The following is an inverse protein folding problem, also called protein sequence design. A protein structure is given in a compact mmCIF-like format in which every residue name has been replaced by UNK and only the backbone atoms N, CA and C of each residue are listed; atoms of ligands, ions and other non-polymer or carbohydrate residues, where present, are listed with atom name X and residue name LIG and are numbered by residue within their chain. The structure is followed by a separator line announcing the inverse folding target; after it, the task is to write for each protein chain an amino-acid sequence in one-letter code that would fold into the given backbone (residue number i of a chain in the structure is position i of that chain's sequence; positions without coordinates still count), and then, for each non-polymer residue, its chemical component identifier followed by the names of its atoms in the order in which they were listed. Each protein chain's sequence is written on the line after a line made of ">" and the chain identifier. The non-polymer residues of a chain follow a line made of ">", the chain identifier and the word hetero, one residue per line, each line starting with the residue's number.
data_IF_946001315617
#
_entry.id   IF_946001315617
#
_cell.length_a   1.000
_cell.length_b   1.000
_cell.length_c   1.000
_cell.angle_alpha   90.00
_cell.angle_beta   90.00
_cell.angle_gamma   90.00
#
_symmetry.space_group_name_H-M   'P 1'
#
loop_
_entity.id
_entity.type
_entity.pdbx_description
1 polymer ?
#
# COMPACT_ATOMS: atom_id res chain seq x y z
N UNK A 1 -5.88 -9.79 14.93
CA UNK A 1 -6.58 -8.81 14.03
C UNK A 1 -5.61 -8.72 12.73
N UNK A 2 -6.14 -8.48 11.56
CA UNK A 2 -4.96 -7.91 10.71
C UNK A 2 -5.39 -6.25 10.57
N UNK A 3 -4.26 -5.78 9.89
CA UNK A 3 -4.46 -3.94 9.99
C UNK A 3 -4.94 -3.49 9.21
N UNK A 4 -5.15 -4.47 7.77
CA UNK A 4 -7.46 -3.66 7.09
C UNK A 4 -7.96 -3.94 7.73
N UNK A 5 -8.57 -5.06 9.08
CA UNK A 5 -9.81 -4.77 10.19
C UNK A 5 -9.32 -3.22 10.79
N UNK A 6 -8.25 -3.00 11.20
CA UNK A 6 -8.48 -1.74 11.49
C UNK A 6 -8.66 -0.23 10.77
N UNK A 7 -8.11 -0.52 9.80
CA UNK A 7 -8.90 0.32 8.80
C UNK A 7 -10.25 0.27 8.15
N UNK A 8 -10.77 -0.61 8.02
CA UNK A 8 -11.92 -1.02 7.13
C UNK A 8 -13.15 -0.51 8.37
N UNK A 9 -12.68 -1.37 9.56
CA UNK A 9 -13.78 -1.48 11.02
C UNK A 9 -14.17 -0.17 11.77
N UNK A 10 -12.35 0.68 11.56
CA UNK A 10 -12.30 1.79 12.47
C UNK A 10 -12.19 2.90 12.31
N UNK A 11 -11.28 3.20 11.25
CA UNK A 11 -10.74 4.71 10.26
C UNK A 11 -12.55 4.55 9.15
N UNK A 12 -12.74 4.13 8.44
CA UNK A 12 -14.15 3.69 7.38
C UNK A 12 -15.23 3.58 8.39
N UNK A 13 -15.22 3.68 9.37
CA UNK A 13 -16.48 3.98 10.13
C UNK A 13 -17.40 5.15 10.06
N UNK A 14 -18.55 5.18 9.50
CA UNK A 14 -19.72 6.27 9.61
C UNK A 14 -19.42 6.85 10.89
N UNK A 15 -19.73 8.06 11.15
CA UNK A 15 -19.86 9.07 12.11
C UNK A 15 -21.16 9.70 11.48
N UNK A 16 -21.98 10.13 12.44
CA UNK A 16 -22.80 11.22 12.08
C UNK A 16 -23.30 11.26 11.01
N UNK A 17 -23.29 10.05 10.12
CA UNK A 17 -23.57 9.87 8.85
C UNK A 17 -22.39 10.36 7.66
N UNK A 18 -21.22 10.85 8.33
CA UNK A 18 -19.83 10.92 7.34
C UNK A 18 -18.99 10.04 7.11
N UNK A 19 -17.91 9.67 6.12
CA UNK A 19 -16.86 8.71 6.92
C UNK A 19 -15.69 9.18 6.33
N UNK A 20 -14.38 8.97 6.35
CA UNK A 20 -13.44 9.67 6.07
C UNK A 20 -13.34 9.34 4.83
N UNK A 21 -12.52 10.01 3.75
CA UNK A 21 -12.55 10.33 2.30
C UNK A 21 -11.38 9.02 1.97
N UNK A 22 -10.34 8.73 2.72
CA UNK A 22 -9.36 7.77 2.66
C UNK A 22 -8.71 7.90 3.95
N UNK A 23 -8.70 6.56 4.29
CA UNK A 23 -6.98 6.36 5.26
C UNK A 23 -6.23 5.56 5.23
N UNK A 24 -5.02 5.23 5.92
CA UNK A 24 -4.03 4.24 5.79
C UNK A 24 -3.51 4.20 7.32
N UNK A 25 -2.48 3.14 7.43
CA UNK A 25 -1.42 2.99 8.26
C UNK A 25 -0.46 2.99 7.65
N UNK A 26 0.58 3.57 8.09
CA UNK A 26 2.34 3.39 7.44
C UNK A 26 3.04 3.57 8.78
N UNK A 27 4.00 2.24 8.57
CA UNK A 27 5.49 2.02 9.11
C UNK A 27 6.12 3.50 9.58
N UNK A 28 6.72 3.81 10.84
CA UNK A 28 7.73 4.90 10.36
C UNK A 28 8.68 4.65 9.79
N UNK A 29 8.88 3.51 8.84
CA UNK A 29 10.03 3.32 7.73
C UNK A 29 9.38 3.82 6.35
N UNK A 30 7.99 4.41 6.22
CA UNK A 30 6.75 4.48 4.98
C UNK A 30 6.37 3.32 4.72
N UNK A 31 6.88 2.00 5.00
CA UNK A 31 5.96 0.72 4.65
C UNK A 31 4.64 1.47 5.05
N UNK A 32 3.58 0.72 3.85
CA UNK A 32 2.64 0.58 3.70
C UNK A 32 2.10 -0.66 4.80
N UNK A 33 1.19 -0.46 5.64
CA UNK A 33 0.49 -1.89 6.84
C UNK A 33 -1.07 -2.04 6.37
N UNK A 34 -1.57 -0.81 5.64
CA UNK A 34 -3.14 -0.59 5.51
C UNK A 34 -3.68 0.38 5.04
N UNK A 35 -4.73 0.37 4.02
CA UNK A 35 -5.17 1.41 2.95
C UNK A 35 -6.67 1.04 3.23
N UNK A 36 -7.46 2.39 2.58
CA UNK A 36 -8.51 2.13 2.42
C UNK A 36 -8.38 1.82 1.01
N UNK A 37 -10.23 0.93 0.57
CA UNK A 37 -9.89 1.21 -1.03
C UNK A 37 -10.32 2.48 -1.63
N UNK A 38 -10.41 3.86 -0.75
CA UNK A 38 -11.12 4.82 -1.95
C UNK A 38 -9.29 5.89 -1.69
N UNK A 39 -8.47 5.33 -1.57
CA UNK A 39 -7.06 6.01 -1.34
C UNK A 39 -6.84 6.06 -2.80
N UNK A 40 -6.85 6.91 -3.75
CA UNK A 40 -6.52 6.67 -5.37
C UNK A 40 -5.43 5.21 -5.33
N UNK A 41 -5.91 4.02 -5.48
CA UNK A 41 -5.38 3.13 -6.32
C UNK A 41 -5.10 3.55 -7.61
N UNK A 42 -3.33 3.82 -7.96
CA UNK A 42 -2.62 3.48 -8.89
C UNK A 42 -2.90 2.10 -9.02
N UNK A 43 -4.18 1.96 -9.71
CA UNK A 43 -4.69 0.83 -9.85
C UNK A 43 -3.45 0.01 -11.50
N UNK A 44 -2.61 0.79 -10.95
CA UNK A 44 -1.33 0.66 -12.36
C UNK A 44 -0.70 -1.52 -12.43
N UNK A 45 -1.14 -2.09 -11.20
CA UNK A 45 -0.83 -3.52 -11.25
C UNK A 45 -1.52 -4.86 -10.60
N UNK A 46 -2.77 -4.11 -10.19
CA UNK A 46 -3.46 -5.17 -10.30
C UNK A 46 -4.70 -5.82 -11.54
N UNK A 47 -4.98 -4.68 -12.44
CA UNK A 47 -5.07 -5.00 -13.59
C UNK A 47 -4.20 -4.98 -14.90
N UNK A 48 -3.10 -4.69 -14.52
CA UNK A 48 -2.10 -5.20 -15.88
C UNK A 48 -1.12 -6.06 -16.05
N UNK A 49 -1.46 -7.35 -15.14
CA UNK A 49 -0.77 -8.59 -14.97
C UNK A 49 -1.75 -9.25 -15.99
N UNK A 50 -3.37 -9.08 -15.61
CA UNK A 50 -4.69 -10.07 -16.08
C UNK A 50 -4.28 -9.99 -17.21
N UNK A 51 -4.40 -8.78 -18.14
CA UNK A 51 -4.59 -8.38 -19.10
C UNK A 51 -3.53 -8.78 -20.29
N UNK A 52 -2.25 -9.23 -20.21
CA UNK A 52 -1.16 -9.50 -20.82
C UNK A 52 -0.85 -11.40 -20.41
N UNK A 53 -1.82 -11.99 -19.84
CA UNK A 53 -1.77 -13.63 -19.66
C UNK A 53 -3.03 -14.30 -19.84
N UNK A 54 -3.73 -13.94 -21.27
CA UNK A 54 -5.09 -14.01 -21.71
C UNK A 54 -5.15 -14.52 -23.09
N UNK A 55 -3.96 -14.50 -23.85
CA UNK A 55 -3.96 -15.27 -25.11
C UNK A 55 -3.01 -16.13 -25.30
N UNK A 56 -1.79 -16.38 -24.63
CA UNK A 56 -1.15 -17.74 -24.23
C UNK A 56 -0.88 -19.09 -23.78
N UNK A 57 -1.96 -18.85 -22.88
CA UNK A 57 -2.62 -19.92 -21.81
C UNK A 57 -3.63 -20.43 -22.10
N UNK A 58 -4.27 -19.97 -23.01
CA UNK A 58 -5.34 -20.82 -24.18
C UNK A 58 -5.04 -21.79 -24.67
N UNK A 59 -3.98 -22.07 -24.74
CA UNK A 59 -3.24 -23.37 -25.95
C UNK A 59 -2.53 -24.22 -25.13
N UNK A 60 -2.46 -24.48 -23.96
CA UNK A 60 -2.23 -25.22 -23.12
C UNK A 60 -2.35 -26.17 -22.12
N UNK A 61 -4.06 -26.00 -22.06
CA UNK A 61 -4.91 -26.45 -21.40
C UNK A 61 -5.95 -27.38 -22.20
N UNK A 62 -6.10 -26.95 -23.48
CA UNK A 62 -6.88 -28.17 -24.48
C UNK A 62 -5.93 -28.80 -24.82
N UNK A 63 -4.69 -28.96 -25.04
CA UNK A 63 -4.18 -30.56 -24.99
C UNK A 63 -3.61 -31.45 -24.39
N UNK A 64 -4.01 -31.28 -23.35
CA UNK A 64 -3.87 -32.40 -22.29
C UNK A 64 -5.49 -32.93 -22.16
N UNK A 65 -6.66 -32.30 -22.22
CA UNK A 65 -7.74 -33.16 -22.54
C UNK A 65 -8.32 -33.59 -23.77
N UNK A 66 -7.78 -34.34 -24.80
CA UNK A 66 -7.57 -34.65 -25.78
C UNK A 66 -7.06 -35.89 -26.42
N UNK A 67 -6.37 -36.72 -24.83
CA UNK A 67 -5.48 -37.46 -25.34
C UNK A 67 -6.06 -39.44 -24.14
N UNK A 68 -7.33 -39.08 -24.12
CA UNK A 68 -7.86 -40.02 -23.62
C UNK A 68 -8.90 -41.10 -24.44
N UNK A 69 -8.82 -41.16 -25.67
CA UNK A 69 -9.38 -42.33 -26.57
C UNK A 69 -8.62 -42.80 -27.65
N UNK A 70 -8.23 -43.90 -27.99
CA UNK A 70 -7.67 -44.96 -28.93
C UNK A 70 -6.56 -44.99 -30.06
N UNK A 71 -6.62 -46.04 -30.48
CA UNK A 71 -5.50 -46.69 -30.39
C UNK A 71 -4.39 -47.42 -31.35
N UNK A 72 -3.28 -47.99 -31.31
CA UNK A 72 -2.67 -48.83 -31.93
C UNK A 72 -2.45 -48.44 -33.26
N UNK A 73 -0.75 -48.03 -33.94
CA UNK A 73 -0.08 -49.11 -35.05
C UNK A 73 1.16 -48.35 -35.61
N UNK A 74 2.05 -49.18 -35.45
CA UNK A 74 3.92 -49.44 -35.89
C UNK A 74 4.33 -48.07 -36.14
N UNK A 75 5.85 -48.56 -35.42
CA UNK A 75 6.87 -48.20 -36.37
C UNK A 75 7.43 -48.05 -37.04
N UNK A 76 8.81 -46.52 -36.52
CA UNK A 76 9.83 -47.05 -37.44
C UNK A 76 10.94 -46.11 -36.62
N UNK A 77 12.14 -46.25 -36.97
CA UNK A 77 13.46 -45.93 -35.83
C UNK A 77 13.46 -44.17 -36.74
N UNK A 78 14.36 -43.83 -35.74
CA UNK A 78 15.96 -43.31 -35.76
C UNK A 78 16.64 -42.10 -35.09
N UNK A 79 17.84 -42.66 -34.60
CA UNK A 79 18.67 -41.93 -33.73
C UNK A 79 18.99 -40.67 -32.89
N UNK A 80 19.61 -41.08 -31.57
CA UNK A 80 20.09 -40.49 -31.44
C UNK A 80 21.10 -39.05 -31.54
N UNK A 81 21.36 -38.21 -30.61
CA UNK A 81 22.51 -37.43 -30.40
C UNK A 81 22.35 -37.26 -28.94
N UNK A 82 23.27 -37.68 -28.26
CA UNK A 82 24.15 -37.37 -27.08
C UNK A 82 24.93 -35.87 -27.46
N UNK A 83 24.56 -35.05 -26.35
CA UNK A 83 25.67 -34.38 -26.15
C UNK A 83 25.46 -33.50 -24.61
N UNK A 84 26.87 -33.93 -23.43
CA UNK A 84 27.08 -33.92 -22.14
C UNK A 84 28.06 -32.41 -22.15
N UNK A 85 27.79 -31.60 -20.87
CA UNK A 85 28.32 -30.10 -21.23
C UNK A 85 28.55 -29.98 -19.77
N UNK A 86 28.97 -30.16 -18.89
CA UNK A 86 29.51 -29.60 -17.17
C UNK A 86 30.31 -27.83 -17.92
N UNK A 87 30.12 -26.92 -17.06
CA UNK A 87 30.48 -26.65 -15.43
C UNK A 87 29.77 -25.45 -15.50
N UNK A 88 29.97 -25.14 -13.92
CA UNK A 88 30.74 -23.72 -13.43
C UNK A 88 29.93 -22.37 -14.08
N UNK A 89 29.14 -21.59 -13.33
CA UNK A 89 29.46 -19.90 -12.85
C UNK A 89 28.64 -19.60 -11.82
N UNK A 90 28.62 -19.91 -10.44
CA UNK A 90 28.04 -19.33 -9.36
C UNK A 90 28.57 -18.16 -9.17
N UNK A 91 27.77 -17.37 -10.17
CA UNK A 91 27.87 -15.62 -9.69
C UNK A 91 26.67 -14.90 -9.04
N UNK A 92 26.81 -14.83 -7.41
CA UNK A 92 26.17 -14.11 -6.84
C UNK A 92 26.66 -12.57 -7.06
N UNK A 93 25.74 -12.42 -7.61
CA UNK A 93 25.32 -11.06 -7.92
C UNK A 93 23.60 -10.80 -8.13
N UNK A 94 22.85 -10.81 -6.04
CA UNK A 94 22.01 -10.07 -6.36
C UNK A 94 21.72 -8.54 -6.48
N UNK A 95 21.24 -8.24 -7.43
CA UNK A 95 21.01 -7.03 -7.72
C UNK A 95 19.52 -7.39 -8.67
N UNK A 96 18.51 -7.95 -7.33
CA UNK A 96 17.45 -7.58 -7.44
C UNK A 96 16.91 -6.60 -7.23
N UNK A 97 16.77 -5.81 -8.28
CA UNK A 97 15.92 -4.09 -8.56
C UNK A 97 14.74 -4.39 -8.06
N UNK A 98 14.40 -4.28 -7.13
CA UNK A 98 13.05 -4.54 -6.19
C UNK A 98 12.41 -3.45 -6.92
N UNK A 99 11.59 -4.05 -7.97
CA UNK A 99 10.41 -3.29 -8.42
C UNK A 99 9.96 -2.58 -7.41
N UNK A 100 9.72 -1.96 -6.97
CA UNK A 100 8.95 -1.20 -5.58
C UNK A 100 7.59 -0.70 -6.58
N UNK A 101 6.63 -0.86 -5.84
CA UNK A 101 5.26 -0.73 -6.57
C UNK A 101 5.33 0.88 -6.73
N UNK A 102 4.27 1.24 -7.79
CA UNK A 102 3.87 2.78 -7.32
C UNK A 102 3.65 2.85 -5.70
N UNK A 103 5.01 3.42 -5.36
CA UNK A 103 4.86 4.07 -3.73
C UNK A 103 3.87 5.40 -4.21
N UNK A 104 2.65 4.83 -3.16
CA UNK A 104 1.73 5.71 -3.04
C UNK A 104 2.03 7.38 -1.82
N UNK A 105 3.41 6.85 -1.26
CA UNK A 105 3.54 8.13 -0.38
C UNK A 105 4.86 8.36 -0.97
N UNK A 106 5.60 9.62 -1.17
CA UNK A 106 7.15 9.36 -1.21
C UNK A 106 7.51 9.28 0.14
N UNK A 107 8.99 8.95 0.15
CA UNK A 107 9.39 8.54 1.43
C UNK A 107 9.96 9.84 2.14
N UNK A 108 10.45 10.80 1.04
CA UNK A 108 10.80 11.85 1.39
C UNK A 108 9.23 12.55 2.37
N UNK A 109 8.42 12.57 1.93
CA UNK A 109 6.94 13.11 2.46
C UNK A 109 7.24 12.08 3.85
N UNK A 110 7.42 10.93 4.01
CA UNK A 110 6.91 10.21 5.44
C UNK A 110 8.11 10.69 6.16
N UNK A 111 9.47 10.82 5.83
CA UNK A 111 10.56 11.85 6.87
C UNK A 111 10.40 13.10 7.31
N UNK A 112 9.53 13.41 6.53
CA UNK A 112 9.30 15.39 7.05
C UNK A 112 8.35 14.99 7.88
N UNK A 113 7.20 14.26 7.98
CA UNK A 113 6.40 13.79 9.25
C UNK A 113 6.65 13.78 10.31
N UNK A 114 7.97 12.70 10.13
CA UNK A 114 8.71 12.11 11.20
C UNK A 114 9.33 13.39 11.66
N UNK A 115 10.10 14.49 11.06
CA UNK A 115 10.67 14.54 11.79
C UNK A 115 10.11 16.08 12.13
N UNK A 116 8.72 16.21 11.78
CA UNK A 116 8.19 17.09 12.60
C UNK A 116 7.13 17.04 13.81
N UNK A 117 7.49 15.54 13.39
CA UNK A 117 6.90 14.90 15.41
C UNK A 117 8.53 14.79 16.66
N UNK A 118 9.26 14.97 15.93
CA UNK A 118 10.85 15.23 16.40
C UNK A 118 10.45 17.05 16.90
N UNK A 119 10.61 17.56 15.62
CA UNK A 119 10.97 19.04 16.14
C UNK A 119 9.27 19.90 15.53
N UNK A 120 8.68 20.03 16.68
CA UNK A 120 6.95 20.48 16.31
C UNK A 120 6.74 21.34 16.09
N UNK A 121 6.38 21.85 14.24
CA UNK A 121 6.32 23.22 13.52
C UNK A 121 7.47 23.68 12.47
N UNK A 122 8.28 22.20 12.09
CA UNK A 122 9.11 22.15 11.07
C UNK A 122 8.95 21.92 9.52
N UNK A 123 7.68 21.46 9.53
CA UNK A 123 6.50 21.59 8.27
C UNK A 123 5.70 22.97 8.43
N UNK A 124 5.53 23.46 9.46
CA UNK A 124 4.39 25.00 9.04
C UNK A 124 4.81 25.78 8.29
N UNK A 125 6.07 26.17 7.82
CA UNK A 125 6.62 27.07 6.72
C UNK A 125 6.44 26.30 5.55
N UNK A 126 6.99 24.77 5.01
CA UNK A 126 6.69 24.23 3.89
C UNK A 126 5.71 23.62 3.40
N UNK A 127 5.00 23.38 4.76
CA UNK A 127 3.77 22.18 4.39
C UNK A 127 3.56 20.99 4.61
N UNK A 128 2.74 20.27 5.00
CA UNK A 128 2.35 18.83 4.86
C UNK A 128 2.12 18.65 3.44
N UNK A 129 3.13 17.18 3.02
CA UNK A 129 2.83 16.57 1.72
C UNK A 129 2.43 15.39 2.08
N UNK A 130 1.53 14.84 1.15
CA UNK A 130 1.00 13.34 0.68
C UNK A 130 0.53 13.08 -0.27
N UNK A 131 1.48 12.19 -0.42
CA UNK A 131 0.63 11.43 -2.16
C UNK A 131 1.10 12.64 -3.22
N UNK A 132 2.02 13.28 -2.89
CA UNK A 132 2.06 15.07 -3.66
C UNK A 132 1.26 15.81 -3.70
N UNK A 133 -0.19 15.83 -2.87
CA UNK A 133 -1.22 17.05 -2.20
C UNK A 133 -0.32 17.58 -1.48
N UNK A 134 -0.20 19.06 -1.49
CA UNK A 134 0.05 19.86 -0.09
C UNK A 134 -1.51 20.54 0.47
N UNK A 135 -0.77 20.13 1.78
CA UNK A 135 -1.79 20.68 2.85
C UNK A 135 -1.24 21.47 4.00
N UNK A 136 -2.11 22.77 4.57
CA UNK A 136 -1.59 23.79 5.40
C UNK A 136 -1.66 23.35 6.49
N UNK A 137 -0.61 23.31 6.94
CA UNK A 137 -0.55 22.81 8.35
C UNK A 137 -1.38 23.72 9.51
N UNK A 138 -1.92 22.98 10.29
CA UNK A 138 -2.91 23.75 11.57
C UNK A 138 -2.21 23.14 13.02
N UNK A 139 -3.05 23.96 13.87
CA UNK A 139 -2.29 23.54 15.46
C UNK A 139 -3.11 22.04 15.41
N UNK A 140 -1.54 21.20 15.69
CA UNK A 140 -1.79 19.87 15.97
C UNK A 140 -1.76 19.71 17.60
N UNK A 141 -0.81 18.25 17.74
CA UNK A 141 -0.27 17.97 19.27
C UNK A 141 1.11 17.82 18.68
N UNK A 142 1.85 18.93 19.97
CA UNK A 142 3.22 18.36 19.40
C UNK A 142 3.80 17.09 20.31
N UNK A 143 4.26 16.54 18.95
CA UNK A 143 5.04 14.86 18.95
C UNK A 143 3.52 13.76 19.18
N UNK A 144 2.70 14.38 18.99
CA UNK A 144 1.61 13.35 18.94
C UNK A 144 0.66 13.10 17.82
N UNK A 145 0.26 14.42 16.94
CA UNK A 145 -1.02 14.67 16.22
C UNK A 145 -0.61 15.63 15.26
N UNK A 146 -0.46 15.50 14.05
CA UNK A 146 -0.31 16.18 12.97
C UNK A 146 -1.87 16.47 12.39
N UNK A 147 -2.09 18.28 12.06
CA UNK A 147 -3.21 18.17 11.30
C UNK A 147 -3.15 19.19 10.19
N UNK A 148 -3.37 19.17 9.05
CA UNK A 148 -3.51 19.43 7.56
C UNK A 148 -4.77 19.92 7.35
N UNK A 149 -5.01 21.13 6.71
CA UNK A 149 -6.15 21.46 5.84
C UNK A 149 -5.48 22.47 4.84
N UNK A 150 -6.97 21.11 3.67
CA UNK A 150 -6.70 21.67 2.30
C UNK A 150 -8.11 22.27 1.86
N UNK A 151 -8.56 23.69 1.92
CA UNK A 151 -9.77 24.06 1.22
C UNK A 151 -10.69 23.67 2.48
N UNK A 152 -11.70 23.06 1.65
CA UNK A 152 -12.84 22.34 2.47
C UNK A 152 -12.43 21.09 3.19
N UNK A 153 -11.58 20.43 2.52
CA UNK A 153 -11.36 18.91 3.21
C UNK A 153 -9.84 19.14 4.17
N UNK A 154 -9.27 18.58 4.49
CA UNK A 154 -8.10 18.12 5.55
C UNK A 154 -7.28 17.05 6.09
N UNK A 155 -6.57 16.14 7.17
CA UNK A 155 -6.01 15.27 6.96
C UNK A 155 -5.61 15.50 8.21
N UNK A 156 -5.69 14.57 9.02
CA UNK A 156 -5.02 14.28 10.38
C UNK A 156 -3.93 12.96 10.63
N UNK A 157 -3.58 13.03 11.16
CA UNK A 157 -1.70 12.50 11.37
C UNK A 157 -2.02 11.73 12.74
N UNK A 158 -2.45 10.86 12.94
CA UNK A 158 -1.74 10.41 14.80
C UNK A 158 -0.20 9.38 14.98
N UNK A 159 0.80 9.83 15.72
CA UNK A 159 1.71 8.91 15.88
C UNK A 159 1.78 7.85 16.90
N UNK A 160 2.07 6.68 16.27
CA UNK A 160 2.02 5.58 17.79
C UNK A 160 3.59 5.03 17.72
N UNK A 161 3.53 4.17 18.37
CA UNK A 161 5.11 3.89 18.80
C UNK A 161 5.94 3.39 17.51
N UNK A 162 5.24 2.29 16.65
CA UNK A 162 5.81 1.91 15.33
C UNK A 162 4.89 2.08 14.29
N UNK A 163 3.67 2.86 13.97
CA UNK A 163 3.01 3.83 13.17
C UNK A 163 2.44 4.72 13.38
N UNK A 164 1.98 5.18 11.62
CA UNK A 164 0.86 6.49 11.94
C UNK A 164 -0.05 5.92 11.58
N UNK A 165 -1.22 6.63 11.37
CA UNK A 165 -2.62 6.43 11.40
C UNK A 165 -2.84 7.80 10.90
N UNK A 166 -3.25 8.09 9.43
CA UNK A 166 -3.63 8.66 8.48
C UNK A 166 -5.13 8.92 8.16
N UNK A 167 -5.47 9.76 8.77
CA UNK A 167 -7.65 9.97 8.02
C UNK A 167 -7.29 11.35 6.98
N UNK A 168 -7.88 11.32 6.13
CA UNK A 168 -8.19 12.32 4.67
C UNK A 168 -9.78 12.12 4.78
N UNK A 169 -10.05 13.76 4.70
CA UNK A 169 -11.42 14.24 4.99
C UNK A 169 -12.04 15.23 4.06
N UNK A 170 -13.41 14.92 3.39
CA UNK A 170 -13.76 16.39 2.90
C UNK A 170 -14.86 16.59 3.14
N UNK A 171 -15.35 17.81 2.62
CA UNK A 171 -16.41 17.88 3.09
C UNK A 171 -18.04 16.80 2.48
N UNK A 172 -18.74 16.45 3.06
CA UNK A 172 -19.51 17.55 4.80
C UNK A 172 -18.63 17.42 6.18
N UNK A 173 -17.36 16.28 5.91
CA UNK A 173 -17.32 16.12 6.95
C UNK A 173 -16.52 16.89 7.85
N UNK A 174 -16.20 17.52 9.00
CA UNK A 174 -15.68 18.37 9.91
C UNK A 174 -14.28 17.65 10.36
N UNK A 175 -13.59 18.52 10.78
CA UNK A 175 -12.37 18.30 11.41
C UNK A 175 -12.13 17.69 12.55
N UNK A 176 -12.93 18.31 12.98
CA UNK A 176 -13.48 17.40 14.40
C UNK A 176 -13.53 16.15 15.03
N UNK A 177 -15.00 15.64 14.02
CA UNK A 177 -15.02 14.25 13.63
C UNK A 177 -13.94 13.29 12.60
N UNK A 178 -12.84 13.96 12.08
CA UNK A 178 -11.86 13.41 11.54
C UNK A 178 -10.72 12.87 12.32
N UNK A 179 -10.13 13.93 13.55
CA UNK A 179 -9.44 13.51 14.70
C UNK A 179 -10.19 12.89 15.40
N UNK A 180 -11.65 12.84 15.87
CA UNK A 180 -12.17 11.78 16.94
C UNK A 180 -11.98 10.30 16.27
N UNK A 181 -11.79 10.21 15.07
CA UNK A 181 -11.72 8.67 14.41
C UNK A 181 -9.94 8.34 14.51
N UNK A 182 -9.18 9.42 13.60
CA UNK A 182 -7.68 8.93 13.79
C UNK A 182 -7.12 8.48 15.00
N UNK A 183 -7.60 9.66 15.75
CA UNK A 183 -7.16 9.39 17.42
C UNK A 183 -7.12 8.56 18.29
N UNK A 184 -8.60 7.95 18.53
CA UNK A 184 -9.42 7.40 19.17
C UNK A 184 -8.31 5.72 18.39
N UNK A 185 -8.27 5.98 17.38
CA UNK A 185 -7.57 4.51 16.92
C UNK A 185 -5.81 4.63 17.38
N UNK A 186 -5.33 5.25 17.42
CA UNK A 186 -3.66 5.79 17.48
C UNK A 186 -3.48 5.52 19.30
N UNK A 187 -4.62 6.07 19.70
CA UNK A 187 -4.38 5.74 21.34
C UNK A 187 -4.90 4.03 21.69
N UNK A 188 -5.51 3.89 20.96
CA UNK A 188 -5.99 2.36 21.39
C UNK A 188 -4.72 1.74 21.01
N UNK A 189 -3.96 2.05 19.94
CA UNK A 189 -2.43 1.16 19.44
C UNK A 189 -1.84 1.47 20.10
N UNK A 190 -1.50 2.52 20.57
CA UNK A 190 -0.42 3.00 22.11
C UNK A 190 -0.54 2.11 22.87
N UNK A 191 -1.47 2.46 23.60
CA UNK A 191 -2.45 1.44 24.80
C UNK A 191 -1.88 -0.46 24.67
N UNK A 192 -2.00 -0.69 23.63
CA UNK A 192 -1.71 -2.21 22.58
C UNK A 192 0.02 -2.24 22.43
N UNK A 193 0.49 -1.45 22.68
CA UNK A 193 2.18 -1.36 22.31
C UNK A 193 2.43 -0.98 21.30
N UNK A 194 1.68 -0.71 20.41
CA UNK A 194 2.02 -1.04 18.95
C UNK A 194 2.41 0.93 18.46
#
# INVERSE_FOLDING_TARGET
>A
MSWQTYVDDHLMCEIEGNHLSSAAIIGHDGSTWALSATFPQLDALANGVVSKFSKDVAIALDVVRSHRNRPAASSSNVSVVSDTGESSDFGVLSSRSQAEGPDLFKPEEITAIMNDFSDPGSLAPTGLYLGGTKYMVIQGEAGAVIRGKKGPGGVTVKKTNMALIIGVYDEPMTPGQCNMIVERLGDYLLDQGF
#
